data_IF_315141962755
#
_entry.id   IF_315141962755
#
_cell.length_a   1.000
_cell.length_b   1.000
_cell.length_c   1.000
_cell.angle_alpha   90.00
_cell.angle_beta   90.00
_cell.angle_gamma   90.00
#
_symmetry.space_group_name_H-M   'P 1'
#
loop_
_entity.id
_entity.type
_entity.pdbx_description
1 polymer ?
#
# COMPACT_ATOMS: atom_id res chain seq x y z
N UNK A 1 35.42 -5.49 -24.62
CA UNK A 1 35.65 -4.88 -23.42
C UNK A 1 34.91 -4.89 -22.21
N UNK A 2 34.90 -6.32 -21.22
CA UNK A 2 33.91 -5.72 -20.06
C UNK A 2 34.52 -4.96 -18.69
N UNK A 3 33.31 -4.45 -18.30
CA UNK A 3 33.78 -2.94 -17.48
C UNK A 3 33.16 -3.74 -16.34
N UNK A 4 34.62 -4.33 -15.59
CA UNK A 4 34.58 -4.08 -14.05
C UNK A 4 32.98 -3.89 -13.14
N UNK A 5 31.95 -4.40 -12.87
CA UNK A 5 31.24 -4.32 -12.05
C UNK A 5 32.16 -4.70 -10.73
N UNK A 6 32.56 -3.29 -9.95
CA UNK A 6 32.73 -3.27 -8.61
C UNK A 6 31.94 -4.01 -7.56
N UNK A 7 31.96 -4.83 -6.63
CA UNK A 7 31.09 -5.69 -6.13
C UNK A 7 30.43 -5.06 -5.32
N UNK A 8 28.62 -5.43 -5.43
CA UNK A 8 27.53 -4.88 -4.32
C UNK A 8 28.15 -4.85 -3.01
N UNK A 9 28.98 -5.47 -2.78
CA UNK A 9 29.54 -5.60 -1.46
C UNK A 9 29.63 -4.66 -0.83
N UNK A 10 30.09 -3.56 -1.38
CA UNK A 10 30.59 -2.07 -0.45
C UNK A 10 29.40 -1.04 -0.37
N UNK A 11 27.94 -1.42 -0.75
CA UNK A 11 27.07 -0.24 -1.00
C UNK A 11 25.56 -0.73 0.27
N UNK A 12 25.17 -1.62 0.44
CA UNK A 12 24.49 -2.37 1.70
C UNK A 12 25.02 -1.93 3.03
N UNK A 13 26.93 -2.12 3.53
CA UNK A 13 27.66 -1.97 4.08
C UNK A 13 27.34 -0.70 4.74
N UNK A 14 27.88 0.12 3.93
CA UNK A 14 27.53 1.85 4.30
C UNK A 14 26.33 2.44 4.71
N UNK A 15 25.22 1.63 3.98
CA UNK A 15 24.14 1.73 4.19
C UNK A 15 23.67 1.45 5.55
N UNK A 16 24.32 0.01 6.34
CA UNK A 16 23.70 -0.10 7.45
C UNK A 16 24.15 0.19 8.44
N UNK A 17 25.87 0.90 8.00
CA UNK A 17 26.41 1.43 9.31
C UNK A 17 26.23 3.08 9.23
N UNK A 18 25.38 3.86 8.24
CA UNK A 18 24.51 5.18 8.30
C UNK A 18 23.58 4.92 9.42
N UNK A 19 22.56 3.50 9.17
CA UNK A 19 21.44 3.39 9.65
C UNK A 19 21.81 3.37 11.25
N UNK A 20 22.58 2.56 11.69
CA UNK A 20 22.77 2.04 12.76
C UNK A 20 23.32 3.25 13.46
N UNK A 21 24.19 4.27 12.96
CA UNK A 21 25.03 5.49 13.18
C UNK A 21 23.18 6.54 13.52
N UNK A 22 22.68 6.62 12.60
CA UNK A 22 21.61 7.17 13.15
C UNK A 22 20.53 6.88 13.85
N UNK A 23 20.15 5.76 13.98
CA UNK A 23 19.63 4.86 15.50
C UNK A 23 19.93 5.16 16.44
N UNK A 24 21.27 5.23 16.87
CA UNK A 24 22.30 5.91 17.62
C UNK A 24 21.99 7.46 18.69
N UNK A 25 21.88 8.39 17.06
CA UNK A 25 21.85 9.48 17.71
C UNK A 25 20.44 10.18 17.17
N UNK A 26 19.08 9.27 17.14
CA UNK A 26 17.94 8.93 18.10
C UNK A 26 17.07 8.24 18.54
N UNK A 27 18.53 8.17 19.63
CA UNK A 27 18.13 7.82 20.91
C UNK A 27 17.95 6.01 21.06
N UNK A 28 17.44 5.50 19.33
CA UNK A 28 17.10 4.28 19.52
C UNK A 28 17.66 3.11 19.98
N UNK A 29 17.58 2.61 20.92
CA UNK A 29 18.34 1.61 21.80
C UNK A 29 18.04 0.39 21.13
N UNK A 30 18.62 0.00 19.75
CA UNK A 30 18.50 -1.12 19.06
C UNK A 30 19.80 -2.29 19.87
N UNK A 31 19.67 -2.95 20.88
CA UNK A 31 20.49 -3.60 21.68
C UNK A 31 21.77 -4.34 20.98
N UNK A 32 22.53 -3.96 20.69
CA UNK A 32 23.76 -4.63 20.49
C UNK A 32 24.44 -4.98 21.53
N UNK A 33 24.17 -6.11 21.85
CA UNK A 33 25.13 -6.20 23.22
C UNK A 33 26.77 -6.73 22.50
N UNK A 34 27.32 -6.04 22.03
CA UNK A 34 28.87 -6.25 22.34
C UNK A 34 29.59 -5.34 23.12
N UNK A 35 29.53 -5.36 24.35
CA UNK A 35 31.04 -5.10 25.39
C UNK A 35 31.72 -4.85 24.38
N UNK A 36 32.37 -3.63 24.24
CA UNK A 36 33.70 -3.19 24.02
C UNK A 36 34.53 -4.61 24.48
N UNK A 37 35.25 -5.33 23.54
CA UNK A 37 36.46 -5.94 23.37
C UNK A 37 37.39 -5.72 21.77
N UNK A 38 38.02 -5.34 22.04
CA UNK A 38 38.74 -5.24 20.00
C UNK A 38 39.09 -6.39 20.00
N UNK A 39 38.50 -7.01 18.89
CA UNK A 39 38.27 -8.47 18.39
C UNK A 39 39.12 -8.35 17.09
N UNK A 40 39.61 -9.85 16.81
CA UNK A 40 40.87 -9.88 15.86
C UNK A 40 40.32 -9.64 13.99
N UNK A 41 40.83 -9.15 13.17
CA UNK A 41 39.95 -8.46 11.76
C UNK A 41 39.39 -10.03 11.48
N UNK A 42 40.19 -10.89 11.74
CA UNK A 42 39.37 -12.36 10.71
C UNK A 42 38.53 -13.12 11.64
N UNK A 43 38.06 -12.55 13.23
CA UNK A 43 36.79 -12.65 14.35
C UNK A 43 35.66 -12.30 13.06
N UNK A 44 36.10 -10.70 12.93
CA UNK A 44 35.38 -9.52 12.75
C UNK A 44 34.55 -10.35 11.47
N UNK A 45 34.85 -10.66 10.55
CA UNK A 45 35.10 -11.66 8.85
C UNK A 45 33.69 -12.42 9.28
N UNK A 46 34.24 -13.29 10.09
CA UNK A 46 33.33 -14.53 10.62
C UNK A 46 31.59 -14.25 11.39
N UNK A 47 31.88 -13.22 12.41
CA UNK A 47 30.68 -12.35 12.67
C UNK A 47 29.91 -12.16 11.73
N UNK A 48 30.31 -11.17 11.03
CA UNK A 48 29.81 -10.72 10.01
C UNK A 48 28.82 -11.74 9.15
N UNK A 49 29.27 -12.82 8.39
CA UNK A 49 28.97 -13.55 7.73
C UNK A 49 28.00 -14.37 8.98
N UNK A 50 28.15 -15.03 9.82
CA UNK A 50 27.18 -15.53 10.70
C UNK A 50 26.34 -14.68 11.19
N UNK A 51 26.20 -13.12 10.99
CA UNK A 51 25.35 -12.02 11.29
C UNK A 51 24.40 -12.29 9.75
N UNK A 52 25.10 -11.87 8.60
CA UNK A 52 24.12 -12.08 7.50
C UNK A 52 23.34 -13.67 7.65
N UNK A 53 24.12 -14.93 7.50
CA UNK A 53 23.59 -15.72 7.60
C UNK A 53 22.61 -16.23 8.30
N UNK A 54 22.26 -15.99 9.72
CA UNK A 54 21.32 -16.31 11.15
C UNK A 54 20.64 -15.31 10.90
N UNK A 55 20.28 -14.12 10.47
CA UNK A 55 19.53 -13.17 10.48
C UNK A 55 19.32 -12.07 9.83
N UNK A 56 20.14 -11.53 8.77
CA UNK A 56 19.57 -11.07 7.31
C UNK A 56 18.86 -12.21 6.31
N UNK A 57 19.54 -13.35 6.40
CA UNK A 57 19.02 -13.89 5.22
C UNK A 57 17.45 -14.39 5.64
N UNK A 58 17.46 -14.89 6.75
CA UNK A 58 16.15 -15.17 7.18
C UNK A 58 15.04 -13.89 7.67
N UNK A 59 15.62 -12.70 7.86
CA UNK A 59 14.54 -11.91 7.89
C UNK A 59 14.02 -11.19 6.79
N UNK A 60 15.39 -11.37 6.03
CA UNK A 60 15.10 -10.82 4.59
C UNK A 60 13.89 -11.63 3.96
N UNK A 61 13.85 -12.82 3.51
CA UNK A 61 13.22 -14.48 3.54
C UNK A 61 11.51 -14.25 3.93
N UNK A 62 11.58 -14.14 5.54
CA UNK A 62 10.46 -13.66 6.14
C UNK A 62 9.87 -12.33 5.75
N UNK A 63 10.22 -11.35 5.26
CA UNK A 63 10.16 -9.80 4.96
C UNK A 63 9.09 -10.60 3.34
N UNK A 64 10.10 -11.08 2.22
CA UNK A 64 9.41 -11.52 1.35
C UNK A 64 8.30 -12.05 1.26
N UNK A 65 7.90 -12.97 2.14
CA UNK A 65 6.76 -14.30 2.46
C UNK A 65 6.00 -12.92 3.15
N UNK A 66 6.05 -12.52 3.63
CA UNK A 66 4.82 -11.56 4.41
C UNK A 66 4.39 -10.17 3.45
N UNK A 67 5.20 -9.43 2.58
CA UNK A 67 4.52 -8.69 1.29
C UNK A 67 3.68 -9.47 0.67
N UNK A 68 4.58 -10.77 0.14
CA UNK A 68 3.98 -11.62 -0.79
C UNK A 68 2.64 -11.66 -0.05
N UNK A 69 2.71 -12.72 0.61
CA UNK A 69 1.15 -12.86 1.48
C UNK A 69 0.79 -11.88 1.31
N UNK A 70 0.62 -10.57 1.71
CA UNK A 70 -0.28 -9.23 2.14
C UNK A 70 -0.24 -8.29 1.31
N UNK A 71 0.41 -8.60 -0.21
CA UNK A 71 0.14 -7.92 -1.38
C UNK A 71 0.36 -9.56 -2.98
N UNK A 72 -0.58 -10.01 -3.06
CA UNK A 72 -0.52 -11.47 -3.64
C UNK A 72 -0.66 -10.58 -5.15
N UNK A 73 0.39 -11.04 -6.05
CA UNK A 73 0.59 -10.79 -7.47
C UNK A 73 -0.97 -10.48 -8.30
N UNK A 74 -1.18 -11.76 -7.95
CA UNK A 74 -2.67 -12.05 -8.66
C UNK A 74 -3.84 -10.68 -8.31
N UNK A 75 -3.45 -10.21 -6.74
CA UNK A 75 -4.79 -9.05 -6.35
C UNK A 75 -4.42 -7.74 -7.33
N UNK A 76 -2.78 -7.56 -7.02
CA UNK A 76 -2.50 -6.83 -7.78
C UNK A 76 -2.64 -6.00 -9.48
N UNK A 77 -2.88 -7.24 -10.12
CA UNK A 77 -3.27 -7.46 -11.46
C UNK A 77 -4.26 -6.74 -11.75
N UNK A 78 -5.64 -6.82 -10.67
CA UNK A 78 -6.61 -6.17 -10.90
C UNK A 78 -6.35 -4.39 -10.74
N UNK A 79 -5.47 -3.36 -10.20
CA UNK A 79 -5.10 -2.38 -11.04
C UNK A 79 -4.64 -2.41 -12.28
N UNK A 80 -3.76 -3.16 -13.14
CA UNK A 80 -3.95 -3.17 -14.57
C UNK A 80 -5.17 -2.81 -15.52
N UNK A 81 -6.73 -3.25 -14.64
CA UNK A 81 -7.97 -2.93 -15.28
C UNK A 81 -8.36 -1.05 -15.21
N UNK A 82 -7.25 0.02 -14.49
CA UNK A 82 -8.20 0.64 -14.65
C UNK A 82 -7.24 1.80 -16.22
N UNK A 83 -6.72 1.03 -16.83
CA UNK A 83 -6.46 1.35 -17.83
C UNK A 83 -7.60 1.88 -19.06
N UNK A 84 -8.60 0.85 -18.38
CA UNK A 84 -9.98 1.61 -18.86
C UNK A 84 -10.51 2.93 -18.99
N UNK A 85 -10.50 3.53 -17.71
CA UNK A 85 -10.41 4.62 -17.86
C UNK A 85 -9.82 6.17 -18.22
N UNK A 86 -8.00 5.39 -18.52
CA UNK A 86 -7.75 6.23 -19.85
C UNK A 86 -7.74 6.40 -21.25
N UNK A 87 -8.27 8.03 -21.05
CA UNK A 87 -8.56 8.56 -22.40
C UNK A 87 -7.96 8.63 -23.98
N UNK A 88 -6.46 8.34 -23.41
CA UNK A 88 -5.54 8.17 -24.33
C UNK A 88 -5.56 6.54 -25.05
N UNK A 89 -5.65 5.80 -23.89
CA UNK A 89 -5.48 4.59 -24.06
C UNK A 89 -5.79 3.92 -25.99
N UNK A 90 -5.17 3.81 -26.37
CA UNK A 90 -5.08 2.86 -27.71
C UNK A 90 -4.95 1.61 -27.50
N UNK A 91 -6.22 0.61 -26.76
CA UNK A 91 -6.27 -0.77 -26.66
C UNK A 91 -6.56 -1.65 -28.10
N UNK A 92 -5.69 -2.47 -28.07
CA UNK A 92 -5.92 -3.75 -29.04
C UNK A 92 -7.09 -4.46 -28.33
N UNK A 93 -7.75 -4.88 -29.35
CA UNK A 93 -8.69 -6.10 -29.18
C UNK A 93 -8.77 -7.19 -27.93
N UNK A 94 -7.20 -7.68 -28.18
CA UNK A 94 -6.92 -8.57 -27.28
C UNK A 94 -6.59 -8.25 -25.87
N UNK A 95 -6.03 -6.53 -25.62
CA UNK A 95 -5.93 -6.43 -24.74
C UNK A 95 -6.99 -5.42 -23.61
N UNK A 96 -8.00 -4.77 -24.61
CA UNK A 96 -9.05 -4.52 -24.10
C UNK A 96 -10.10 -5.86 -23.19
N UNK A 97 -10.23 -6.92 -24.35
CA UNK A 97 -10.45 -8.62 -23.36
C UNK A 97 -9.93 -9.22 -22.50
N UNK A 98 -8.44 -8.71 -22.27
CA UNK A 98 -7.90 -8.82 -21.26
C UNK A 98 -8.19 -8.28 -19.93
N UNK A 99 -8.08 -6.83 -20.58
CA UNK A 99 -8.53 -6.23 -19.34
C UNK A 99 -9.60 -5.91 -18.29
N UNK A 100 -10.64 -5.98 -19.31
CA UNK A 100 -12.36 -6.45 -19.23
C UNK A 100 -12.53 -7.93 -18.53
N UNK A 101 -11.52 -8.97 -18.91
CA UNK A 101 -11.82 -9.61 -18.18
C UNK A 101 -11.22 -10.19 -16.36
N UNK A 102 -9.88 -9.76 -16.56
CA UNK A 102 -9.16 -9.18 -14.85
C UNK A 102 -10.49 -9.19 -13.96
N UNK A 103 -11.39 -6.70 -14.50
CA UNK A 103 -12.27 -6.89 -13.88
C UNK A 103 -13.31 -7.04 -13.58
N UNK A 104 -14.18 -8.29 -14.65
CA UNK A 104 -14.93 -8.92 -14.19
C UNK A 104 -15.20 -9.69 -13.68
N UNK A 105 -14.07 -10.74 -13.45
CA UNK A 105 -13.36 -11.30 -12.35
C UNK A 105 -13.29 -10.96 -10.54
N UNK A 106 -13.14 -9.60 -10.83
CA UNK A 106 -12.51 -8.96 -9.15
C UNK A 106 -13.97 -8.37 -9.32
N UNK A 107 -15.27 -8.15 -9.87
CA UNK A 107 -16.16 -7.84 -9.62
C UNK A 107 -17.49 -8.91 -9.49
N UNK A 108 -17.19 -10.08 -9.84
CA UNK A 108 -17.82 -11.64 -9.61
C UNK A 108 -17.45 -11.62 -8.49
N UNK A 109 -16.13 -11.77 -7.76
CA UNK A 109 -16.16 -12.17 -6.40
C UNK A 109 -16.73 -11.05 -5.23
N UNK A 110 -17.18 -9.92 -5.98
CA UNK A 110 -17.64 -8.80 -4.96
C UNK A 110 -19.58 -8.55 -4.88
N UNK A 111 -19.81 -9.46 -6.03
CA UNK A 111 -21.13 -9.42 -6.72
C UNK A 111 -21.79 -10.86 -6.37
N UNK A 112 -20.92 -11.80 -6.24
CA UNK A 112 -21.90 -13.22 -6.12
C UNK A 112 -22.50 -13.91 -7.45
N UNK A 113 -21.88 -13.19 -8.72
CA UNK A 113 -22.85 -13.49 -10.04
C UNK A 113 -21.23 -14.36 -11.03
N UNK A 114 -21.93 -14.98 -11.51
CA UNK A 114 -21.26 -16.14 -12.63
C UNK A 114 -20.22 -14.72 -13.62
N UNK A 115 -18.81 -15.00 -13.35
CA UNK A 115 -18.02 -14.18 -14.44
C UNK A 115 -18.53 -13.70 -15.94
N UNK A 116 -19.01 -15.12 -16.65
CA UNK A 116 -19.42 -14.17 -17.85
C UNK A 116 -20.56 -13.49 -18.13
N UNK A 117 -21.15 -13.30 -17.16
CA UNK A 117 -22.57 -12.18 -17.50
C UNK A 117 -21.94 -11.05 -17.07
N UNK A 118 -21.39 -11.12 -15.94
CA UNK A 118 -20.43 -9.96 -15.60
C UNK A 118 -19.03 -9.16 -16.58
N UNK A 119 -18.52 -10.27 -17.65
CA UNK A 119 -17.72 -9.78 -18.36
C UNK A 119 -18.97 -9.26 -19.81
N UNK A 120 -19.53 -9.85 -19.74
CA UNK A 120 -20.87 -9.13 -20.97
C UNK A 120 -21.25 -8.05 -20.84
N UNK A 121 -21.73 -7.61 -19.67
CA UNK A 121 -21.87 -6.30 -18.81
C UNK A 121 -21.39 -5.19 -18.88
N UNK A 122 -20.09 -5.92 -18.45
CA UNK A 122 -19.21 -4.94 -18.76
C UNK A 122 -18.62 -4.33 -19.58
N UNK A 123 -18.42 -5.19 -20.32
CA UNK A 123 -18.31 -5.25 -21.75
C UNK A 123 -19.08 -3.91 -22.86
N UNK A 124 -20.25 -4.08 -22.00
CA UNK A 124 -21.69 -3.24 -23.02
C UNK A 124 -21.38 -2.07 -22.48
N UNK A 125 -21.34 -1.80 -21.42
CA UNK A 125 -20.72 -0.64 -20.52
C UNK A 125 -19.90 -0.10 -20.52
N UNK A 126 -18.80 -0.41 -21.25
CA UNK A 126 -17.66 0.33 -21.28
C UNK A 126 -17.76 0.50 -22.83
N UNK A 127 -18.33 -0.03 -24.03
CA UNK A 127 -18.41 0.61 -25.54
C UNK A 127 -18.84 1.83 -25.00
N UNK A 128 -20.26 2.06 -24.42
CA UNK A 128 -20.70 3.09 -24.31
C UNK A 128 -20.04 4.07 -23.85
N UNK A 129 -19.27 4.01 -22.54
CA UNK A 129 -18.16 4.71 -21.89
C UNK A 129 -17.23 5.46 -22.64
N UNK A 130 -16.71 4.69 -23.32
CA UNK A 130 -15.34 4.51 -24.06
C UNK A 130 -15.52 5.76 -25.38
N UNK A 131 -16.88 5.53 -25.84
CA UNK A 131 -17.82 6.12 -27.06
C UNK A 131 -17.62 7.56 -26.16
N UNK A 132 -18.60 7.84 -24.89
CA UNK A 132 -18.84 8.88 -24.21
C UNK A 132 -17.09 9.92 -23.79
N UNK A 133 -16.33 9.03 -23.28
CA UNK A 133 -15.19 9.85 -22.68
C UNK A 133 -14.63 10.53 -24.66
N UNK A 134 -14.30 9.57 -25.52
CA UNK A 134 -13.91 10.09 -26.48
C UNK A 134 -14.77 10.97 -26.86
N UNK A 135 -15.88 11.43 -27.16
CA UNK A 135 -16.56 12.59 -27.66
C UNK A 135 -16.78 13.99 -26.37
N UNK A 136 -16.12 13.74 -25.10
CA UNK A 136 -15.96 14.73 -24.16
C UNK A 136 -14.32 15.52 -24.40
N UNK A 137 -13.60 14.29 -25.24
CA UNK A 137 -12.09 15.32 -25.63
C UNK A 137 -11.32 15.29 -24.08
N UNK A 138 -11.28 14.48 -23.22
CA UNK A 138 -10.25 14.73 -22.47
C UNK A 138 -8.48 14.30 -22.15
N UNK A 139 -8.22 15.02 -21.85
CA UNK A 139 -6.65 15.24 -22.26
C UNK A 139 -6.33 14.14 -21.22
N UNK A 140 -6.31 13.67 -19.95
CA UNK A 140 -5.69 13.21 -18.85
C UNK A 140 -6.74 12.56 -18.41
N UNK A 141 -6.26 10.81 -17.52
CA UNK A 141 -7.25 10.09 -16.57
C UNK A 141 -7.89 10.48 -15.48
N UNK A 142 -7.17 12.06 -14.90
CA UNK A 142 -7.27 12.54 -13.56
C UNK A 142 -8.89 13.37 -13.93
N UNK A 143 -8.70 13.86 -15.04
CA UNK A 143 -10.16 14.99 -15.49
C UNK A 143 -11.32 13.57 -15.93
N UNK A 144 -11.40 12.56 -16.27
CA UNK A 144 -11.86 11.09 -16.88
C UNK A 144 -12.39 10.90 -14.75
N UNK A 145 -11.30 10.50 -14.23
CA UNK A 145 -11.71 10.17 -12.67
C UNK A 145 -12.42 11.57 -12.26
N UNK A 146 -12.62 12.75 -12.09
CA UNK A 146 -13.10 13.67 -11.61
C UNK A 146 -14.64 13.65 -12.36
N UNK A 147 -14.68 13.74 -13.60
CA UNK A 147 -16.48 13.48 -14.07
C UNK A 147 -16.73 12.35 -13.81
N UNK A 148 -16.31 10.88 -13.52
CA UNK A 148 -16.83 9.77 -13.34
C UNK A 148 -17.11 10.07 -11.87
N UNK A 149 -16.47 10.80 -10.90
CA UNK A 149 -16.69 10.87 -9.69
C UNK A 149 -17.83 12.09 -9.41
N UNK A 150 -17.43 12.63 -10.31
CA UNK A 150 -19.19 13.77 -10.11
C UNK A 150 -20.43 13.13 -10.77
N UNK A 151 -20.30 12.91 -11.96
CA UNK A 151 -21.72 12.05 -12.71
C UNK A 151 -22.17 10.65 -12.34
N UNK A 152 -20.93 9.23 -12.19
CA UNK A 152 -21.24 7.91 -11.98
C UNK A 152 -21.35 7.89 -10.43
N UNK A 153 -20.92 8.22 -9.51
CA UNK A 153 -21.24 8.25 -7.95
C UNK A 153 -22.43 9.08 -7.43
N UNK A 154 -23.02 10.04 -7.47
CA UNK A 154 -23.78 10.40 -7.38
C UNK A 154 -25.22 10.40 -7.90
N UNK A 155 -25.38 9.44 -9.09
CA UNK A 155 -27.07 9.19 -9.46
C UNK A 155 -26.74 8.65 -11.05
N UNK A 156 -25.73 7.74 -11.31
CA UNK A 156 -25.37 7.25 -12.24
C UNK A 156 -25.44 5.89 -12.95
N UNK A 157 -25.26 5.46 -11.13
CA UNK A 157 -25.33 4.23 -11.51
C UNK A 157 -26.09 2.92 -11.49
N UNK A 158 -27.50 3.76 -12.21
CA UNK A 158 -28.32 2.58 -13.51
C UNK A 158 -27.51 2.47 -14.60
N UNK A 159 -27.01 3.50 -15.11
CA UNK A 159 -26.68 3.40 -16.79
C UNK A 159 -25.17 2.67 -16.64
N UNK A 160 -24.48 2.70 -15.35
CA UNK A 160 -23.08 2.14 -15.84
C UNK A 160 -22.53 1.53 -13.89
N UNK A 161 -23.11 0.78 -13.80
CA UNK A 161 -23.48 0.01 -12.61
C UNK A 161 -21.88 -0.77 -11.93
N UNK A 162 -21.26 -1.15 -12.98
CA UNK A 162 -19.89 -2.22 -13.11
C UNK A 162 -18.50 -1.31 -13.00
N UNK A 163 -19.32 0.00 -14.07
CA UNK A 163 -17.56 0.67 -14.28
C UNK A 163 -17.73 1.67 -12.85
N UNK A 164 -19.00 2.02 -12.70
CA UNK A 164 -19.03 2.69 -11.32
C UNK A 164 -18.11 2.48 -9.68
N UNK A 165 -19.16 0.64 -9.62
CA UNK A 165 -17.74 -0.13 -8.79
C UNK A 165 -16.37 -0.07 -8.72
N UNK A 166 -16.27 -0.24 -10.03
CA UNK A 166 -14.40 -0.18 -10.45
C UNK A 166 -13.76 1.37 -10.51
N UNK A 167 -14.42 1.91 -10.32
CA UNK A 167 -13.89 3.31 -10.49
C UNK A 167 -14.41 3.90 -8.68
N UNK A 168 -15.35 3.52 -7.92
CA UNK A 168 -15.21 3.46 -7.08
C UNK A 168 -13.94 2.93 -5.94
N UNK A 169 -13.99 1.84 -6.39
CA UNK A 169 -12.66 1.09 -5.76
C UNK A 169 -11.48 1.52 -6.25
N UNK A 170 -11.09 2.29 -6.60
CA UNK A 170 -9.91 3.35 -7.78
C UNK A 170 -9.48 4.33 -5.97
N UNK A 171 -10.85 4.81 -6.40
CA UNK A 171 -11.01 5.91 -5.72
C UNK A 171 -10.72 5.89 -3.99
N UNK A 172 -10.97 4.84 -3.64
CA UNK A 172 -10.76 4.24 -2.27
C UNK A 172 -9.23 4.09 -1.87
N UNK A 173 -8.52 3.90 -3.05
CA UNK A 173 -7.14 3.55 -2.69
C UNK A 173 -6.28 5.06 -2.43
N UNK A 174 -5.23 5.17 -1.15
CA UNK A 174 -4.99 5.92 -0.49
C UNK A 174 -3.74 6.25 -1.50
N UNK A 175 -3.43 8.14 -2.15
CA UNK A 175 -2.72 8.23 -3.48
C UNK A 175 -1.69 8.67 -2.76
N UNK A 176 -1.27 8.90 -1.33
CA UNK A 176 -0.41 9.66 -0.79
C UNK A 176 -0.07 9.18 0.77
N UNK A 177 1.29 8.74 1.26
CA UNK A 177 1.48 8.33 2.29
C UNK A 177 1.21 9.30 3.71
N UNK A 178 0.49 10.10 3.33
CA UNK A 178 0.17 11.24 4.34
C UNK A 178 -0.90 10.44 5.98
N UNK A 179 -1.45 9.69 5.39
CA UNK A 179 -2.08 8.98 6.53
C UNK A 179 -1.29 7.77 7.10
N UNK A 180 -0.48 7.37 6.74
CA UNK A 180 0.84 6.75 6.99
C UNK A 180 1.58 7.46 8.24
N UNK A 181 1.93 8.63 7.63
CA UNK A 181 2.96 9.61 8.10
C UNK A 181 2.13 10.04 9.42
N UNK A 182 0.62 10.11 9.07
CA UNK A 182 0.03 10.75 10.63
C UNK A 182 -0.28 9.32 11.92
N UNK A 183 -0.26 8.46 11.09
CA UNK A 183 -0.68 7.12 12.13
C UNK A 183 0.90 6.74 12.85
N UNK A 184 2.04 7.10 11.78
CA UNK A 184 3.36 7.54 13.24
C UNK A 184 3.82 8.23 13.74
N UNK A 185 2.98 9.29 13.63
CA UNK A 185 3.14 10.53 14.41
C UNK A 185 2.33 10.61 15.76
N UNK A 186 1.19 9.60 15.48
CA UNK A 186 0.28 9.49 16.37
C UNK A 186 1.07 7.77 17.65
N UNK A 187 1.57 7.24 16.96
CA UNK A 187 2.17 6.17 17.71
C UNK A 187 3.41 6.78 18.33
N UNK A 188 4.05 7.68 17.79
CA UNK A 188 4.98 8.63 18.46
C UNK A 188 4.60 8.97 19.67
N UNK A 189 3.30 9.70 19.97
CA UNK A 189 2.53 10.61 21.04
C UNK A 189 2.53 9.42 21.81
N UNK A 190 2.03 8.39 21.90
CA UNK A 190 1.16 7.27 22.24
C UNK A 190 2.40 6.41 22.97
N UNK A 191 3.71 5.76 22.38
CA UNK A 191 4.94 5.21 22.55
C UNK A 191 5.88 6.05 22.81
N UNK A 192 6.17 6.40 24.50
CA UNK A 192 7.25 7.31 24.83
C UNK A 192 8.14 6.96 25.45
N UNK A 193 9.34 7.22 25.80
CA UNK A 193 10.39 6.42 26.23
C UNK A 193 9.86 5.93 27.52
N UNK A 194 9.00 6.47 28.34
CA UNK A 194 8.42 6.05 29.89
C UNK A 194 7.59 5.32 29.64
N UNK A 195 6.76 5.15 28.69
CA UNK A 195 5.68 4.32 27.84
C UNK A 195 5.72 3.34 26.84
N UNK A 196 6.84 3.13 26.65
CA UNK A 196 7.11 1.82 25.76
C UNK A 196 6.40 0.39 25.92
N UNK A 197 6.22 -0.22 26.86
CA UNK A 197 5.68 -1.38 27.65
C UNK A 197 4.09 -1.20 27.10
N UNK A 198 3.64 -1.31 26.28
CA UNK A 198 2.32 -1.07 26.23
C UNK A 198 2.00 -2.51 25.19
N UNK A 199 0.75 -3.42 25.11
CA UNK A 199 0.57 -4.34 24.58
C UNK A 199 -0.12 -3.85 23.44
N UNK A 200 -0.06 -5.21 22.36
CA UNK A 200 -0.43 -4.56 21.56
C UNK A 200 -1.88 -4.42 20.62
N UNK A 201 -3.18 -5.12 21.62
CA UNK A 201 -4.14 -4.41 22.07
C UNK A 201 -4.19 -2.95 22.21
N UNK A 202 -3.86 -2.69 23.37
CA UNK A 202 -4.15 -1.17 23.70
C UNK A 202 -3.47 -0.38 23.21
N UNK A 203 -2.10 -0.72 22.64
CA UNK A 203 -1.56 0.17 21.68
C UNK A 203 -2.07 0.42 20.42
N UNK A 204 -3.03 -0.30 19.49
CA UNK A 204 -4.46 -0.27 18.73
C UNK A 204 -5.33 0.42 19.16
N UNK A 205 -5.80 -0.03 20.32
CA UNK A 205 -7.03 0.99 20.78
C UNK A 205 -6.82 2.22 20.94
N UNK A 206 -5.51 2.77 21.55
CA UNK A 206 -5.30 4.21 21.80
C UNK A 206 -4.79 5.04 20.33
N UNK A 207 -4.42 4.12 19.63
CA UNK A 207 -4.04 4.98 17.98
C UNK A 207 -5.69 4.95 17.85
N UNK A 208 -6.41 3.99 18.01
CA UNK A 208 -7.63 4.19 17.15
C UNK A 208 -8.33 5.20 17.67
N UNK A 209 -8.56 5.84 18.86
CA UNK A 209 -8.81 6.86 19.99
C UNK A 209 -8.49 8.10 19.52
N UNK A 210 -6.97 8.28 19.08
CA UNK A 210 -6.51 9.51 18.80
C UNK A 210 -6.51 9.82 17.31
N UNK A 211 -6.32 8.71 15.99
CA UNK A 211 -6.64 8.90 14.90
C UNK A 211 -8.17 9.28 14.43
N UNK A 212 -9.04 8.58 15.30
CA UNK A 212 -10.47 8.99 14.95
C UNK A 212 -11.46 9.57 15.68
N UNK A 213 -10.62 9.16 17.19
CA UNK A 213 -11.39 10.09 18.63
C UNK A 213 -11.63 11.86 17.86
N UNK A 214 -12.97 12.22 18.63
CA UNK A 214 -13.40 13.59 18.74
C UNK A 214 -12.07 14.02 19.51
N UNK A 215 -11.56 15.43 19.11
CA UNK A 215 -10.99 16.05 19.69
C UNK A 215 -11.55 16.28 21.34
N UNK A 216 -10.69 16.11 22.45
CA UNK A 216 -11.14 16.24 23.87
C UNK A 216 -11.37 17.40 24.61
N UNK A 217 -11.49 18.69 23.38
CA UNK A 217 -12.10 19.84 23.99
C UNK A 217 -13.52 19.33 22.84
N UNK A 218 -14.01 19.14 22.27
CA UNK A 218 -15.15 18.48 21.91
C UNK A 218 -15.99 17.06 22.80
N UNK A 219 -15.31 16.90 23.47
CA UNK A 219 -15.17 15.61 24.16
C UNK A 219 -16.40 15.55 25.47
N UNK A 220 -17.45 15.44 25.27
CA UNK A 220 -18.51 15.48 26.31
C UNK A 220 -18.67 14.25 27.34
N UNK A 221 -17.71 14.25 28.30
CA UNK A 221 -17.46 13.62 29.42
C UNK A 221 -18.71 13.51 30.20
N UNK A 222 -19.89 14.57 30.06
CA UNK A 222 -20.85 13.91 31.64
C UNK A 222 -22.15 13.19 30.28
N UNK A 223 -22.26 13.03 29.49
CA UNK A 223 -23.05 12.40 28.49
C UNK A 223 -22.29 10.39 28.59
N UNK A 224 -21.24 10.37 28.18
CA UNK A 224 -20.55 9.14 27.88
C UNK A 224 -20.11 8.44 29.31
N UNK A 225 -20.26 9.09 30.07
CA UNK A 225 -19.73 8.31 31.74
C UNK A 225 -21.02 8.21 32.86
N UNK A 226 -22.57 7.82 32.04
CA UNK A 226 -23.25 7.20 32.71
C UNK A 226 -23.86 5.89 32.59
N UNK A 227 -22.68 4.97 32.87
CA UNK A 227 -23.04 3.34 33.17
C UNK A 227 -22.95 3.19 34.69
#
# INVERSE_FOLDING_TARGET
MLVNASSPESEWQKNIEAYLKKADEEGISISYSVRNQRMRSQETESYKETFVNSFCKPYLEALKRNLKARFPPEDIKFLSSYQLFDPTATLSSDKLHTLLNIAAKQLASATVEHESEVFSAIRSEYLIFSSTIRQKGFENTSDVMKDVAAQLLPGHTTVFPLLANLASSLLVIPASTADCERGFSALKRIKTSTRNRLSSGTLEDLMMIDLEGKDVSKFDFKREGAV
#
